data_IF_300631616224
#
_entry.id   IF_300631616224
#
_cell.length_a   1.000
_cell.length_b   1.000
_cell.length_c   1.000
_cell.angle_alpha   90.00
_cell.angle_beta   90.00
_cell.angle_gamma   90.00
#
_symmetry.space_group_name_H-M   'P 1'
#
loop_
_entity.id
_entity.type
_entity.pdbx_description
1 polymer ?
#
# COMPACT_ATOMS: atom_id res chain seq x y z
N UNK A 1 12.97 -23.20 14.16
CA UNK A 1 13.35 -21.84 13.77
C UNK A 1 13.00 -21.19 13.00
N UNK A 2 12.93 -20.25 13.59
CA UNK A 2 11.81 -18.98 12.98
C UNK A 2 13.33 -18.16 12.23
N UNK A 3 13.51 -18.22 11.06
CA UNK A 3 13.96 -17.35 10.16
C UNK A 3 12.97 -16.29 10.13
N UNK A 4 13.75 -15.23 11.24
CA UNK A 4 13.02 -13.72 11.15
C UNK A 4 14.00 -13.30 9.65
N UNK A 5 13.00 -12.44 8.82
CA UNK A 5 13.32 -12.07 7.58
C UNK A 5 14.27 -10.80 7.84
N UNK A 6 15.31 -11.10 8.04
CA UNK A 6 15.72 -9.50 7.82
C UNK A 6 16.36 -8.85 6.52
N UNK A 7 15.22 -8.31 6.08
CA UNK A 7 16.13 -7.51 5.29
C UNK A 7 16.73 -6.46 5.52
N UNK A 8 18.17 -6.70 4.33
CA UNK A 8 18.78 -5.74 4.78
C UNK A 8 18.57 -4.47 4.14
N UNK A 9 18.39 -3.43 5.63
CA UNK A 9 17.62 -1.59 5.00
C UNK A 9 18.90 -1.22 4.06
N UNK A 10 18.42 -1.02 2.60
CA UNK A 10 19.37 -0.11 1.82
C UNK A 10 19.32 1.12 2.63
N UNK A 11 20.44 1.55 2.24
CA UNK A 11 21.44 2.96 2.83
C UNK A 11 20.50 4.11 2.51
N UNK A 12 20.45 4.88 3.38
CA UNK A 12 19.47 5.95 3.34
C UNK A 12 19.52 6.74 1.64
N UNK A 13 20.27 7.26 1.19
CA UNK A 13 20.91 7.70 0.11
C UNK A 13 20.16 6.30 -1.53
N UNK A 14 20.28 4.82 -1.03
CA UNK A 14 19.67 4.45 -1.95
C UNK A 14 18.28 3.84 -1.83
N UNK A 15 17.52 4.17 -0.96
CA UNK A 15 15.95 4.39 -0.43
C UNK A 15 15.67 5.99 -1.19
N UNK A 16 16.57 7.11 -0.78
CA UNK A 16 15.96 8.11 -2.28
C UNK A 16 15.96 7.98 -2.98
N UNK A 17 16.81 7.28 -3.85
CA UNK A 17 17.31 7.29 -5.11
C UNK A 17 17.16 6.29 -5.60
N UNK A 18 15.71 5.08 -5.28
CA UNK A 18 15.10 4.42 -5.43
C UNK A 18 13.86 4.43 -6.67
N UNK A 19 13.83 4.21 -7.84
CA UNK A 19 13.24 4.64 -9.47
C UNK A 19 11.81 3.31 -9.16
N UNK A 20 12.19 2.60 -8.74
CA UNK A 20 11.30 1.13 -9.03
C UNK A 20 10.22 0.87 -7.95
N UNK A 21 9.19 1.38 -8.08
CA UNK A 21 8.05 1.87 -7.14
C UNK A 21 8.23 2.88 -5.98
N UNK A 22 8.82 4.16 -6.45
CA UNK A 22 9.08 5.34 -5.49
C UNK A 22 7.65 5.95 -6.72
N UNK A 23 7.31 7.07 -5.30
CA UNK A 23 6.29 8.04 -5.78
C UNK A 23 7.56 9.10 -6.76
N UNK A 24 8.12 9.42 -6.87
CA UNK A 24 8.99 10.70 -7.42
C UNK A 24 8.66 10.34 -9.05
N UNK A 25 8.45 9.58 -9.72
CA UNK A 25 8.47 9.19 -11.25
C UNK A 25 7.28 9.57 -11.48
N UNK A 26 5.93 9.71 -10.25
CA UNK A 26 4.48 10.03 -11.10
C UNK A 26 4.63 11.83 -10.52
N UNK A 27 5.18 12.12 -9.80
CA UNK A 27 5.75 13.54 -9.40
C UNK A 27 6.69 14.60 -9.79
N UNK A 28 7.45 13.86 -10.76
CA UNK A 28 8.73 14.77 -11.60
C UNK A 28 8.28 15.63 -12.46
N UNK A 29 7.18 15.14 -13.24
CA UNK A 29 7.06 16.17 -14.12
C UNK A 29 6.04 17.21 -13.56
N UNK A 30 5.57 17.09 -12.60
CA UNK A 30 4.59 18.06 -11.78
C UNK A 30 5.43 19.23 -11.39
N UNK A 31 6.64 19.01 -11.01
CA UNK A 31 8.02 19.44 -10.24
C UNK A 31 8.43 20.29 -11.25
N UNK A 32 8.98 19.63 -12.11
CA UNK A 32 9.72 20.11 -13.88
C UNK A 32 8.48 21.12 -14.16
N UNK A 33 7.44 21.00 -14.27
CA UNK A 33 6.65 21.76 -14.88
C UNK A 33 6.44 22.76 -14.03
N UNK A 34 6.05 23.50 -12.89
CA UNK A 34 5.92 24.50 -12.05
C UNK A 34 7.18 24.85 -11.72
N UNK A 35 8.76 24.26 -11.76
CA UNK A 35 9.64 24.44 -11.84
C UNK A 35 9.83 25.42 -13.21
N UNK A 36 9.71 25.26 -14.22
CA UNK A 36 9.71 25.85 -15.84
C UNK A 36 9.21 27.06 -15.96
N UNK A 37 7.57 26.52 -15.31
CA UNK A 37 6.94 27.90 -15.08
C UNK A 37 7.42 29.13 -14.35
N UNK A 38 7.97 28.58 -13.12
CA UNK A 38 9.12 29.93 -12.32
C UNK A 38 9.65 30.50 -12.81
N UNK A 39 10.95 29.86 -13.69
CA UNK A 39 11.73 29.84 -14.56
C UNK A 39 11.35 31.20 -15.61
N UNK A 40 10.22 30.46 -16.09
CA UNK A 40 10.04 31.27 -17.68
C UNK A 40 9.09 32.66 -17.02
N UNK A 41 8.22 32.97 -15.57
CA UNK A 41 7.99 34.09 -15.31
C UNK A 41 9.15 34.54 -14.51
N UNK A 42 10.28 34.43 -13.81
CA UNK A 42 11.19 35.05 -13.25
C UNK A 42 11.91 35.51 -14.72
N UNK A 43 12.01 35.13 -15.72
CA UNK A 43 13.29 34.96 -17.03
C UNK A 43 12.30 36.77 -17.63
N UNK A 44 10.87 36.42 -17.83
CA UNK A 44 10.03 37.33 -18.06
C UNK A 44 10.51 38.63 -17.68
N UNK A 45 10.16 38.71 -16.35
CA UNK A 45 9.76 40.10 -15.33
C UNK A 45 11.59 40.83 -15.33
N UNK A 46 12.57 39.99 -15.34
CA UNK A 46 13.87 40.46 -15.47
C UNK A 46 13.98 41.04 -16.93
N UNK A 47 13.51 40.57 -18.35
CA UNK A 47 14.01 41.22 -19.39
C UNK A 47 12.88 42.19 -19.98
N UNK A 48 11.67 42.19 -19.32
CA UNK A 48 10.74 42.74 -19.77
C UNK A 48 10.20 43.91 -18.97
N UNK A 49 11.11 44.46 -17.88
CA UNK A 49 10.81 45.48 -17.20
C UNK A 49 9.80 45.47 -16.53
N UNK A 50 9.22 44.77 -16.00
CA UNK A 50 7.90 44.83 -15.22
C UNK A 50 7.74 45.17 -13.74
N UNK A 51 9.34 45.51 -13.29
CA UNK A 51 9.47 46.25 -11.71
C UNK A 51 8.60 47.10 -11.88
N UNK A 52 7.61 47.10 -10.80
CA UNK A 52 6.78 47.72 -10.20
C UNK A 52 5.07 47.88 -11.23
N UNK A 53 4.94 47.04 -11.85
CA UNK A 53 3.46 46.66 -11.99
C UNK A 53 2.61 46.09 -11.57
N UNK A 54 3.48 45.06 -10.46
CA UNK A 54 2.53 44.05 -9.91
C UNK A 54 2.81 43.32 -8.87
N UNK A 55 2.08 43.98 -7.87
CA UNK A 55 2.52 43.81 -6.12
C UNK A 55 2.45 42.31 -5.95
N UNK A 56 3.03 41.31 -5.76
CA UNK A 56 3.43 40.33 -4.83
C UNK A 56 3.30 39.85 -3.75
N UNK A 57 2.00 40.02 -2.92
CA UNK A 57 1.78 39.68 -1.43
C UNK A 57 2.41 38.09 -1.30
N UNK A 58 3.12 37.93 -0.27
CA UNK A 58 3.14 36.62 0.41
C UNK A 58 1.94 36.07 1.13
N UNK A 59 0.81 37.06 1.92
CA UNK A 59 -0.05 36.34 2.63
C UNK A 59 -0.89 35.25 1.76
N UNK A 60 -1.19 35.50 0.50
CA UNK A 60 -2.22 34.28 0.14
C UNK A 60 -1.76 33.00 -0.08
N UNK A 61 -0.31 33.07 -0.23
CA UNK A 61 0.68 31.82 -0.31
C UNK A 61 0.73 30.89 0.79
N UNK A 62 1.07 32.06 1.67
CA UNK A 62 0.82 31.55 3.35
C UNK A 62 -0.09 30.84 3.94
N UNK A 63 -1.71 31.43 3.66
CA UNK A 63 -2.65 31.15 4.11
C UNK A 63 -3.05 30.03 3.40
N UNK A 64 -2.65 29.39 2.30
CA UNK A 64 -2.49 28.83 1.46
C UNK A 64 -1.61 27.08 1.56
N UNK A 65 -0.54 27.57 1.88
CA UNK A 65 0.18 26.59 2.76
C UNK A 65 -0.05 25.94 3.85
N UNK A 66 -0.59 26.60 4.61
CA UNK A 66 -1.37 26.40 6.09
C UNK A 66 -2.47 25.53 5.98
N UNK A 67 -3.40 26.08 5.02
CA UNK A 67 -4.26 25.36 4.88
C UNK A 67 -3.86 23.73 4.63
N UNK A 68 -3.23 23.91 3.74
CA UNK A 68 -3.12 22.64 2.52
C UNK A 68 -1.87 21.51 3.56
N UNK A 69 -1.17 22.35 4.25
CA UNK A 69 -0.51 21.40 5.30
C UNK A 69 -1.18 20.48 6.65
N UNK A 70 -2.23 21.13 6.93
CA UNK A 70 -3.45 20.71 8.05
C UNK A 70 -4.27 19.70 7.23
N UNK A 71 -4.46 20.19 5.68
CA UNK A 71 -5.28 19.36 5.12
C UNK A 71 -4.73 17.43 5.09
N UNK A 72 -3.05 18.03 4.15
CA UNK A 72 -2.56 16.99 4.05
C UNK A 72 -2.17 15.73 5.52
N UNK A 73 -2.05 17.06 6.61
CA UNK A 73 -2.00 16.18 7.86
C UNK A 73 -2.91 15.10 8.51
N UNK A 74 -4.56 15.38 8.27
CA UNK A 74 -5.68 14.89 8.45
C UNK A 74 -5.99 13.54 7.29
N UNK A 75 -5.81 13.88 6.02
CA UNK A 75 -5.20 12.86 5.15
C UNK A 75 -4.59 11.97 4.91
N UNK A 76 -3.05 12.13 5.56
CA UNK A 76 -1.74 11.16 5.61
C UNK A 76 -2.68 10.15 7.27
N UNK A 77 -3.04 10.43 8.19
CA UNK A 77 -3.22 10.15 9.61
C UNK A 77 -4.61 9.04 8.90
N UNK A 78 -5.69 9.70 8.24
CA UNK A 78 -6.33 8.36 8.01
C UNK A 78 -5.79 7.41 6.91
N UNK A 79 -5.20 7.77 6.29
CA UNK A 79 -4.63 6.70 5.29
C UNK A 79 -3.39 5.86 5.53
N UNK A 80 -2.94 6.51 6.31
CA UNK A 80 -2.31 5.29 7.52
C UNK A 80 -3.13 4.15 8.54
N UNK A 81 -3.99 4.74 9.35
CA UNK A 81 -4.97 4.24 9.35
C UNK A 81 -5.19 3.40 9.27
N UNK A 82 -6.04 3.47 7.68
CA UNK A 82 -6.39 2.39 7.54
C UNK A 82 -5.41 1.12 6.99
N UNK A 83 -4.13 1.70 6.31
CA UNK A 83 -3.29 0.89 5.32
C UNK A 83 -2.93 -0.07 7.00
N UNK A 84 -2.60 0.46 8.07
CA UNK A 84 -2.28 -0.17 9.50
C UNK A 84 -3.26 -1.40 9.88
N UNK A 85 -4.68 -1.05 9.59
CA UNK A 85 -5.92 -1.44 9.63
C UNK A 85 -6.37 -2.85 9.33
N UNK A 86 -5.84 -2.45 7.54
CA UNK A 86 -5.71 -3.89 6.92
C UNK A 86 -4.88 -4.73 7.53
N UNK A 87 -3.29 -4.25 7.77
CA UNK A 87 -2.37 -5.50 8.39
C UNK A 87 -2.91 -6.20 9.36
N UNK A 88 -3.25 -4.99 10.78
CA UNK A 88 -3.87 -5.78 11.35
C UNK A 88 -4.95 -6.92 11.04
N UNK A 89 -5.67 -6.49 10.61
CA UNK A 89 -7.12 -7.93 10.11
C UNK A 89 -5.88 -9.30 9.42
N UNK A 90 -5.10 -8.84 8.92
CA UNK A 90 -4.31 -10.08 7.98
C UNK A 90 -3.42 -10.53 9.11
N UNK A 91 -2.92 -9.61 10.01
CA UNK A 91 -1.76 -10.48 11.65
C UNK A 91 -3.17 -11.17 12.29
N UNK A 92 -4.34 -10.71 12.06
CA UNK A 92 -5.68 -11.14 13.21
C UNK A 92 -5.94 -12.55 12.53
N UNK A 93 -5.91 -12.28 11.35
CA UNK A 93 -6.59 -13.97 10.89
C UNK A 93 -5.20 -15.17 10.89
N UNK A 94 -4.17 -14.77 10.61
CA UNK A 94 -2.72 -15.65 10.56
C UNK A 94 -2.88 -16.13 12.30
N UNK A 95 -3.04 -15.68 13.24
CA UNK A 95 -3.05 -15.54 14.76
C UNK A 95 -4.35 -16.68 14.71
N UNK A 96 -5.68 -16.52 14.44
CA UNK A 96 -6.72 -17.70 14.21
C UNK A 96 -6.25 -18.82 13.74
N UNK A 97 -5.40 -19.06 12.55
CA UNK A 97 -5.58 -20.19 12.10
C UNK A 97 -4.41 -20.67 12.56
N UNK A 98 -3.24 -19.83 13.76
CA UNK A 98 -2.55 -20.54 14.36
C UNK A 98 -3.37 -21.59 15.86
N UNK A 99 -3.80 -20.69 16.31
CA UNK A 99 -4.96 -20.70 17.49
C UNK A 99 -5.20 -22.36 17.10
N UNK A 100 -5.97 -22.41 15.97
CA UNK A 100 -7.34 -23.37 15.42
C UNK A 100 -6.03 -24.51 15.20
N UNK A 101 -5.16 -24.40 14.54
CA UNK A 101 -4.28 -25.45 14.12
C UNK A 101 -3.71 -26.31 15.80
N UNK A 102 -3.49 -25.32 16.64
CA UNK A 102 -3.14 -25.61 17.77
C UNK A 102 -4.19 -26.52 18.31
N UNK A 103 -5.46 -26.16 18.69
CA UNK A 103 -6.08 -26.61 19.48
C UNK A 103 -7.02 -27.99 18.69
N UNK A 104 -7.05 -28.08 17.16
CA UNK A 104 -7.44 -29.19 16.19
C UNK A 104 -6.49 -30.36 16.39
N UNK A 105 -5.21 -30.34 17.18
CA UNK A 105 -4.34 -31.31 17.63
C UNK A 105 -5.03 -32.08 18.95
N UNK A 106 -5.95 -31.67 19.74
CA UNK A 106 -6.91 -32.18 20.72
C UNK A 106 -8.01 -32.56 20.05
N UNK A 107 -8.39 -32.06 19.39
CA UNK A 107 -10.11 -32.38 19.01
C UNK A 107 -10.28 -33.31 17.79
N UNK A 108 -9.45 -33.01 16.53
CA UNK A 108 -9.55 -33.84 15.59
C UNK A 108 -8.77 -34.58 15.11
N UNK A 109 -9.17 -35.99 14.03
CA UNK A 109 -8.23 -36.96 13.73
C UNK A 109 -7.25 -36.02 12.39
N UNK A 110 -6.13 -36.58 12.58
CA UNK A 110 -5.54 -36.46 11.40
C UNK A 110 -5.80 -36.16 9.98
N UNK A 111 -6.85 -36.77 9.66
CA UNK A 111 -7.33 -36.45 8.43
C UNK A 111 -8.38 -35.11 8.57
N UNK A 112 -9.49 -35.21 9.12
CA UNK A 112 -9.79 -34.01 9.57
C UNK A 112 -9.19 -32.62 9.55
N UNK A 113 -8.00 -33.04 10.54
CA UNK A 113 -6.94 -32.11 10.69
C UNK A 113 -6.23 -31.28 9.40
N UNK A 114 -6.16 -32.02 8.42
CA UNK A 114 -5.63 -32.16 7.16
C UNK A 114 -6.46 -31.36 6.44
N UNK A 115 -7.62 -31.41 6.53
CA UNK A 115 -8.83 -31.33 5.74
C UNK A 115 -8.72 -29.67 5.95
N UNK A 116 -9.62 -29.39 7.77
CA UNK A 116 -9.19 -28.08 8.01
C UNK A 116 -8.32 -27.01 7.51
N UNK A 117 -7.17 -27.23 7.71
CA UNK A 117 -5.77 -26.01 7.57
C UNK A 117 -5.86 -26.31 6.08
N UNK A 118 -5.92 -27.30 5.26
CA UNK A 118 -5.91 -26.85 3.71
C UNK A 118 -6.88 -25.78 3.47
N UNK A 119 -7.89 -26.18 3.69
CA UNK A 119 -8.84 -24.93 3.76
C UNK A 119 -8.91 -24.01 4.43
N UNK A 120 -8.30 -23.60 5.48
CA UNK A 120 -7.60 -22.41 5.98
C UNK A 120 -6.09 -21.61 5.14
N UNK A 121 -5.56 -22.43 4.53
CA UNK A 121 -4.67 -21.70 3.61
C UNK A 121 -5.44 -21.79 2.24
N UNK A 122 -6.13 -22.50 1.56
CA UNK A 122 -7.31 -22.24 0.50
C UNK A 122 -7.92 -20.86 1.15
N UNK A 123 -8.28 -20.46 2.16
CA UNK A 123 -9.04 -19.18 2.37
C UNK A 123 -7.83 -17.92 2.16
N UNK A 124 -7.07 -17.86 2.77
CA UNK A 124 -5.80 -16.96 2.29
C UNK A 124 -5.92 -16.82 1.13
N UNK A 125 -5.15 -17.68 0.24
CA UNK A 125 -4.76 -17.44 -0.84
C UNK A 125 -6.38 -16.79 -1.33
N UNK A 126 -7.30 -17.36 -1.42
CA UNK A 126 -8.49 -16.81 -2.17
C UNK A 126 -8.98 -15.16 -1.97
N UNK A 127 -8.78 -15.02 -0.66
CA UNK A 127 -8.86 -13.79 0.11
C UNK A 127 -7.77 -12.67 -0.65
N UNK A 128 -6.87 -13.21 -0.62
CA UNK A 128 -5.18 -12.49 -1.10
C UNK A 128 -6.06 -11.97 -2.81
N UNK A 129 -6.43 -12.91 -3.82
CA UNK A 129 -6.68 -13.21 -5.50
C UNK A 129 -8.22 -12.01 -4.82
N UNK A 130 -8.91 -12.38 -4.05
CA UNK A 130 -10.37 -11.36 -3.86
C UNK A 130 -9.60 -9.60 -4.25
N UNK A 131 -9.05 -9.36 -3.05
CA UNK A 131 -8.13 -7.95 -2.52
C UNK A 131 -7.30 -7.81 -4.27
N UNK A 132 -7.27 -8.31 -4.52
CA UNK A 132 -5.99 -8.01 -5.43
C UNK A 132 -6.65 -7.98 -7.21
N UNK A 133 -7.42 -8.43 -7.17
CA UNK A 133 -8.16 -8.84 -8.59
C UNK A 133 -7.56 -9.79 -8.99
N UNK A 134 -6.80 -10.94 -8.96
CA UNK A 134 -5.54 -11.51 -9.47
C UNK A 134 -6.17 -13.26 -9.46
N UNK A 135 -5.77 -13.98 -10.31
CA UNK A 135 -6.69 -15.51 -10.49
C UNK A 135 -5.13 -16.18 -9.34
N UNK A 136 -5.78 -16.75 -8.47
CA UNK A 136 -4.70 -17.40 -7.43
C UNK A 136 -4.70 -18.78 -7.45
N UNK A 137 -5.53 -19.69 -8.35
CA UNK A 137 -5.73 -20.94 -8.78
C UNK A 137 -4.49 -21.90 -8.64
N UNK A 138 -3.56 -21.22 -9.46
CA UNK A 138 -2.07 -21.81 -9.12
C UNK A 138 -1.79 -22.00 -7.38
N UNK A 139 -2.13 -20.93 -7.11
CA UNK A 139 -1.49 -21.02 -5.48
C UNK A 139 -2.53 -21.95 -4.48
N UNK A 140 -3.06 -22.74 -4.83
CA UNK A 140 -4.31 -23.67 -3.90
C UNK A 140 -3.44 -24.70 -4.23
N UNK A 141 -3.73 -25.90 -2.57
CA UNK A 141 -3.12 -26.61 -2.67
C UNK A 141 -3.88 -27.45 -3.51
N UNK A 142 -3.41 -28.68 -3.96
CA UNK A 142 -3.93 -29.46 -4.97
C UNK A 142 -4.81 -30.02 -4.44
N UNK A 143 -4.68 -30.64 -3.49
CA UNK A 143 -5.83 -31.67 -2.46
C UNK A 143 -7.54 -31.19 -2.49
N UNK A 144 -7.64 -29.65 -2.45
CA UNK A 144 -8.98 -29.03 -2.99
C UNK A 144 -9.54 -29.58 -3.91
N UNK A 145 -10.98 -29.92 -3.55
CA UNK A 145 -11.48 -30.28 -4.50
C UNK A 145 -11.92 -29.55 -5.52
N UNK A 146 -12.11 -29.62 -6.94
CA UNK A 146 -12.11 -28.32 -7.82
C UNK A 146 -13.63 -28.00 -7.92
N UNK A 147 -14.90 -28.41 -7.45
CA UNK A 147 -16.07 -27.65 -7.15
C UNK A 147 -15.80 -26.60 -5.89
N UNK A 148 -15.05 -26.72 -4.94
CA UNK A 148 -14.86 -25.44 -3.83
C UNK A 148 -14.55 -24.75 -4.58
N UNK A 149 -13.50 -24.78 -5.49
CA UNK A 149 -12.84 -23.63 -6.10
C UNK A 149 -13.69 -23.01 -6.53
N UNK A 150 -14.53 -23.42 -7.35
CA UNK A 150 -15.29 -22.58 -8.27
C UNK A 150 -16.64 -22.62 -7.62
N UNK A 151 -16.70 -22.46 -6.83
CA UNK A 151 -17.87 -21.90 -5.87
C UNK A 151 -17.48 -20.83 -4.52
N UNK A 152 -16.07 -21.03 -4.47
CA UNK A 152 -15.89 -19.91 -3.77
C UNK A 152 -15.52 -19.04 -4.46
N UNK A 153 -15.21 -18.90 -6.03
CA UNK A 153 -15.10 -18.02 -6.84
C UNK A 153 -16.21 -17.41 -7.57
N UNK A 154 -17.41 -18.24 -7.76
CA UNK A 154 -18.81 -17.61 -8.24
C UNK A 154 -19.65 -17.05 -7.26
N UNK A 155 -18.81 -17.22 -5.92
CA UNK A 155 -19.88 -16.10 -4.37
C UNK A 155 -19.33 -15.06 -4.86
N UNK A 156 -18.89 -13.89 -5.97
CA UNK A 156 -18.42 -12.68 -6.49
C UNK A 156 -19.43 -11.77 -6.39
#
# INVERSE_FOLDING_TARGET
MLTVIVRERPGPLRLLLAWKGSVVPHILPHILLTGMFAAAVTWVSRHHYLDGMVDYTLLPFTIMGIALSIFLSVRNTATYDRWWEARKHWGHMVYEFRSLARTSTIYLSPERRRELLTRCLAHAHLLRGQLRGEDVRSDLPGSLAPELIDQALSTR
#
